data_IF_708155847881
#
_entry.id   IF_708155847881
#
_cell.length_a   1.000
_cell.length_b   1.000
_cell.length_c   1.000
_cell.angle_alpha   90.00
_cell.angle_beta   90.00
_cell.angle_gamma   90.00
#
_symmetry.space_group_name_H-M   'P 1'
#
loop_
_entity.id
_entity.type
_entity.pdbx_description
1 polymer ?
#
# COMPACT_ATOMS: atom_id res chain seq x y z
N UNK A 1 13.44 -22.95 -1.17
CA UNK A 1 12.96 -21.50 -1.22
C UNK A 1 13.04 -20.59 0.08
N UNK A 2 13.64 -19.85 0.02
CA UNK A 2 13.66 -19.03 1.62
C UNK A 2 12.54 -17.89 1.07
N UNK A 3 11.35 -18.37 1.74
CA UNK A 3 10.35 -17.65 2.34
C UNK A 3 10.55 -15.94 2.13
N UNK A 4 10.83 -14.79 1.05
CA UNK A 4 10.83 -13.86 1.26
C UNK A 4 10.40 -13.13 2.90
N UNK A 5 11.13 -12.40 3.15
CA UNK A 5 10.16 -11.31 4.76
C UNK A 5 9.03 -10.72 3.83
N UNK A 6 7.65 -10.88 4.55
CA UNK A 6 6.54 -10.13 4.11
C UNK A 6 6.78 -9.06 4.48
N UNK A 7 7.05 -7.67 3.41
CA UNK A 7 7.36 -6.11 3.75
C UNK A 7 5.11 -5.78 3.45
N UNK A 8 5.31 -4.70 4.21
CA UNK A 8 4.46 -4.06 4.13
C UNK A 8 3.89 -3.59 2.21
N UNK A 9 4.52 -3.24 2.14
CA UNK A 9 5.08 -2.68 0.33
C UNK A 9 4.32 -3.64 -0.31
N UNK A 10 4.45 -4.94 -0.15
CA UNK A 10 3.68 -6.03 -0.81
C UNK A 10 2.68 -6.03 -0.60
N UNK A 11 2.07 -5.99 0.41
CA UNK A 11 0.55 -5.93 0.86
C UNK A 11 -0.35 -5.11 -0.04
N UNK A 12 0.70 -3.60 -0.19
CA UNK A 12 -0.08 -2.21 -0.61
C UNK A 12 0.31 -2.98 -2.05
N UNK A 13 1.08 -3.19 -2.78
CA UNK A 13 1.06 -3.62 -4.12
C UNK A 13 -0.10 -4.82 -4.29
N UNK A 14 -0.06 -5.76 -3.73
CA UNK A 14 -1.28 -6.57 -3.79
C UNK A 14 -2.33 -5.82 -3.70
N UNK A 15 -2.89 -5.33 -2.79
CA UNK A 15 -4.45 -5.05 -2.24
C UNK A 15 -4.65 -3.58 -2.21
N UNK A 16 -3.60 -2.90 -2.32
CA UNK A 16 -3.66 -0.98 -2.00
C UNK A 16 -4.36 -0.55 -2.83
N UNK A 17 -4.52 -1.11 -4.70
CA UNK A 17 -5.41 -0.53 -5.65
C UNK A 17 -6.75 -0.68 -5.44
N UNK A 18 -7.30 -2.15 -5.00
CA UNK A 18 -8.76 -2.43 -4.60
C UNK A 18 -8.98 -1.67 -3.27
N UNK A 19 -8.43 -1.81 -2.17
CA UNK A 19 -8.98 -0.72 -1.05
C UNK A 19 -8.76 0.63 -1.21
N UNK A 20 -8.15 1.49 -2.22
CA UNK A 20 -8.45 3.03 -2.39
C UNK A 20 -9.57 2.47 -3.42
N UNK A 21 -10.30 1.67 -3.95
CA UNK A 21 -11.23 1.70 -4.90
C UNK A 21 -12.40 1.41 -3.84
N UNK A 22 -12.00 0.58 -3.23
CA UNK A 22 -13.34 0.25 -2.02
C UNK A 22 -13.11 1.54 -0.84
N UNK A 23 -12.90 2.42 -0.96
CA UNK A 23 -12.58 3.10 0.37
C UNK A 23 -12.30 5.13 -0.33
N UNK A 24 -12.94 4.73 -2.06
CA UNK A 24 -12.60 6.37 -2.27
C UNK A 24 -14.04 7.26 -2.11
N UNK A 25 -13.52 8.18 -1.84
CA UNK A 25 -14.48 9.69 -1.06
C UNK A 25 -14.24 9.77 0.25
N UNK A 26 -13.50 9.06 0.97
CA UNK A 26 -13.24 8.62 2.51
C UNK A 26 -11.95 8.60 2.63
N UNK A 27 -11.08 8.98 1.69
CA UNK A 27 -9.66 8.65 2.33
C UNK A 27 -9.18 10.35 2.13
N UNK A 28 -8.15 10.54 3.02
CA UNK A 28 -7.97 12.29 2.85
C UNK A 28 -6.36 12.55 1.97
N UNK A 29 -6.00 13.17 1.37
CA UNK A 29 -4.84 13.50 0.76
C UNK A 29 -3.46 13.01 1.77
N UNK A 30 -3.67 13.13 3.14
CA UNK A 30 -2.91 12.36 3.73
C UNK A 30 -2.60 11.02 3.78
N UNK A 31 -3.50 10.33 3.82
CA UNK A 31 -3.69 8.98 3.90
C UNK A 31 -2.91 8.72 2.15
N UNK A 32 -4.16 8.89 1.01
CA UNK A 32 -2.98 8.76 0.17
C UNK A 32 -1.42 9.09 0.28
N UNK A 33 -0.86 10.34 -0.18
CA UNK A 33 0.61 10.22 0.69
C UNK A 33 0.94 8.99 1.34
N UNK A 34 0.90 8.42 2.18
CA UNK A 34 1.58 7.69 2.80
C UNK A 34 1.14 6.25 2.37
N UNK A 35 0.22 6.32 1.77
CA UNK A 35 -0.28 4.67 0.53
C UNK A 35 0.93 4.90 -0.35
N UNK A 36 1.41 5.92 -1.26
CA UNK A 36 2.21 6.26 -1.94
C UNK A 36 3.69 5.83 -1.96
N UNK A 37 4.04 6.37 -0.22
CA UNK A 37 5.10 6.63 -0.25
C UNK A 37 5.72 5.19 0.30
N UNK A 38 4.64 4.45 0.71
CA UNK A 38 4.86 2.91 1.59
C UNK A 38 5.32 1.89 0.02
N UNK A 39 4.44 2.08 -1.11
CA UNK A 39 4.73 1.56 -2.14
C UNK A 39 6.06 1.64 -2.74
N UNK A 40 6.56 3.04 -2.59
CA UNK A 40 7.62 3.39 -3.30
C UNK A 40 9.31 2.96 -2.46
N UNK A 41 9.21 2.93 -0.78
CA UNK A 41 9.93 2.82 -0.23
C UNK A 41 10.19 1.29 -0.03
N UNK A 42 11.34 1.05 -0.43
CA UNK A 42 11.20 -0.30 -0.16
C UNK A 42 12.77 -0.37 0.84
N UNK A 43 12.63 -0.79 2.16
CA UNK A 43 13.28 -1.15 3.20
C UNK A 43 13.60 -2.22 3.33
#
# INVERSE_FOLDING_TARGET
MRRPFLEVADIFHRHGAAWRAAHAGHLSLGQLKVMAAIETCRT
#
